data_IF_253008713530
#
_entry.id   IF_253008713530
#
_cell.length_a   1.000
_cell.length_b   1.000
_cell.length_c   1.000
_cell.angle_alpha   90.00
_cell.angle_beta   90.00
_cell.angle_gamma   90.00
#
_symmetry.space_group_name_H-M   'P 1'
#
loop_
_entity.id
_entity.type
_entity.pdbx_description
1 polymer ?
#
# COMPACT_ATOMS: atom_id res chain seq x y z
N UNK A 1 51.42 7.04 40.90
CA UNK A 1 50.20 7.02 41.39
C UNK A 1 49.06 8.07 39.63
N UNK A 2 48.34 7.27 39.80
CA UNK A 2 48.02 7.93 38.40
C UNK A 2 46.63 8.80 38.78
N UNK A 3 46.87 10.02 38.02
CA UNK A 3 45.67 10.91 37.94
C UNK A 3 44.29 10.76 37.05
N UNK A 4 43.35 10.37 37.96
CA UNK A 4 42.15 10.18 37.32
C UNK A 4 41.90 11.19 37.12
N UNK A 5 41.56 11.92 35.75
CA UNK A 5 40.56 12.84 34.85
C UNK A 5 39.04 12.14 35.45
N UNK A 6 38.44 12.91 36.19
CA UNK A 6 36.65 12.39 36.20
C UNK A 6 36.48 13.66 34.43
N UNK A 7 36.29 12.57 33.48
CA UNK A 7 35.53 12.64 32.17
C UNK A 7 34.18 13.08 32.57
N UNK A 8 33.47 13.59 32.34
CA UNK A 8 31.85 14.34 32.48
C UNK A 8 31.33 13.03 31.52
N UNK A 9 30.81 11.81 31.51
CA UNK A 9 30.22 11.27 30.76
C UNK A 9 28.84 11.51 29.84
N UNK A 10 27.92 12.13 30.56
CA UNK A 10 27.22 12.86 30.02
C UNK A 10 26.82 13.95 28.90
N UNK A 11 27.37 14.52 28.92
CA UNK A 11 28.00 15.61 27.56
C UNK A 11 27.81 14.91 26.25
N UNK A 12 29.16 13.80 26.55
CA UNK A 12 29.20 12.84 24.94
C UNK A 12 27.88 12.03 24.36
N UNK A 13 27.50 11.63 26.06
CA UNK A 13 26.21 10.27 24.99
C UNK A 13 25.55 11.22 24.99
N UNK A 14 24.95 12.28 24.69
CA UNK A 14 23.75 13.15 24.26
C UNK A 14 24.76 13.81 23.22
N UNK A 15 25.20 14.04 23.30
CA UNK A 15 26.20 14.51 21.56
C UNK A 15 25.89 13.80 20.73
N UNK A 16 26.40 12.37 21.40
CA UNK A 16 26.01 10.94 20.61
C UNK A 16 24.71 10.18 20.11
N UNK A 17 24.38 10.87 20.84
CA UNK A 17 22.83 10.49 21.13
C UNK A 17 22.10 11.67 20.01
N UNK A 18 22.39 13.34 20.11
CA UNK A 18 21.97 14.15 18.85
C UNK A 18 23.00 13.51 17.81
N UNK A 19 24.02 13.37 17.65
CA UNK A 19 24.57 12.94 16.42
C UNK A 19 24.06 11.80 15.59
N UNK A 20 23.63 10.48 16.28
CA UNK A 20 23.15 9.67 15.77
C UNK A 20 21.54 9.80 15.23
N UNK A 21 20.62 11.03 15.77
CA UNK A 21 19.42 11.22 15.99
C UNK A 21 19.33 12.43 14.85
N UNK A 22 20.47 13.19 14.49
CA UNK A 22 20.53 14.60 13.39
C UNK A 22 21.66 14.14 12.51
N UNK A 23 21.86 12.25 12.62
CA UNK A 23 22.20 11.70 11.39
C UNK A 23 20.97 12.50 10.15
N UNK A 24 21.17 13.55 9.78
CA UNK A 24 20.72 14.00 8.43
C UNK A 24 20.10 12.72 7.64
N UNK A 25 19.31 12.04 7.55
CA UNK A 25 18.68 11.01 6.22
C UNK A 25 19.02 11.95 5.19
N UNK A 26 20.35 11.80 4.48
CA UNK A 26 20.34 11.87 2.92
C UNK A 26 18.90 11.73 2.23
N UNK A 27 18.10 12.97 2.36
CA UNK A 27 17.11 13.35 1.20
C UNK A 27 18.19 13.68 0.04
N UNK A 28 19.15 13.62 -0.26
CA UNK A 28 20.02 14.41 -1.41
C UNK A 28 19.49 13.50 -2.15
N UNK A 29 19.56 12.27 -2.38
CA UNK A 29 19.56 11.01 -3.23
C UNK A 29 17.68 11.06 -4.14
N UNK A 30 16.81 12.11 -3.49
CA UNK A 30 15.65 11.85 -3.88
C UNK A 30 15.35 12.42 -5.12
N UNK A 31 14.63 11.99 -6.23
CA UNK A 31 14.04 12.81 -6.98
C UNK A 31 12.74 13.33 -6.97
N UNK A 32 12.33 14.20 -6.99
CA UNK A 32 10.95 14.53 -6.90
C UNK A 32 10.09 15.25 -7.99
N UNK A 33 9.33 14.69 -8.58
CA UNK A 33 8.46 15.33 -9.51
C UNK A 33 7.17 15.16 -9.64
N UNK A 34 6.30 16.20 -10.22
CA UNK A 34 4.93 16.51 -9.89
C UNK A 34 4.38 15.76 -11.40
N UNK A 35 3.32 15.17 -11.00
CA UNK A 35 3.02 14.09 -12.10
C UNK A 35 1.44 14.55 -12.69
N UNK A 36 1.07 14.52 -14.06
CA UNK A 36 -0.61 14.44 -14.17
C UNK A 36 -1.41 13.76 -13.18
N UNK A 37 -2.83 14.42 -12.98
CA UNK A 37 -3.57 13.77 -11.85
C UNK A 37 -4.51 14.70 -12.10
N UNK A 38 -5.91 13.84 -12.15
CA UNK A 38 -7.55 14.12 -11.68
C UNK A 38 -7.47 15.56 -10.74
N UNK A 39 -8.60 16.40 -10.61
CA UNK A 39 -9.08 17.22 -9.93
C UNK A 39 -9.61 16.01 -8.31
N UNK A 40 -9.41 16.81 -7.50
CA UNK A 40 -9.59 15.93 -6.02
C UNK A 40 -9.34 14.55 -6.03
N UNK A 41 -7.90 14.21 -6.36
CA UNK A 41 -7.51 12.50 -6.11
C UNK A 41 -7.38 12.25 -4.26
N UNK A 42 -7.91 11.28 -4.21
CA UNK A 42 -8.53 10.47 -2.85
C UNK A 42 -7.81 9.45 -2.91
N UNK A 43 -7.41 8.41 -4.26
CA UNK A 43 -6.18 7.30 -3.76
C UNK A 43 -5.36 6.80 -5.03
N UNK A 44 -4.22 6.44 -4.72
CA UNK A 44 -3.47 6.42 -6.03
C UNK A 44 -2.80 4.50 -6.05
N UNK A 45 -2.84 4.19 -7.06
CA UNK A 45 -2.10 2.67 -6.34
C UNK A 45 -1.75 2.49 -8.42
N UNK A 46 -0.28 1.93 -8.09
CA UNK A 46 0.06 1.83 -9.46
C UNK A 46 0.78 0.46 -9.78
N UNK A 47 0.80 -0.37 -10.99
CA UNK A 47 2.21 -0.97 -11.69
C UNK A 47 3.19 -0.72 -12.68
N UNK A 48 3.93 -0.62 -12.07
CA UNK A 48 5.40 0.11 -12.64
C UNK A 48 4.82 1.41 -13.32
N UNK A 49 4.80 1.65 -14.56
CA UNK A 49 4.11 3.04 -15.21
C UNK A 49 2.41 2.78 -15.47
N UNK A 50 1.72 2.15 -14.97
CA UNK A 50 0.35 2.21 -15.19
C UNK A 50 -0.26 2.66 -13.59
N UNK A 51 -0.56 4.04 -13.83
CA UNK A 51 -1.29 4.51 -12.71
C UNK A 51 -2.64 4.92 -12.94
N UNK A 52 -3.30 4.74 -11.76
CA UNK A 52 -4.58 5.01 -11.60
C UNK A 52 -4.77 5.67 -10.33
N UNK A 53 -6.14 6.44 -10.70
CA UNK A 53 -6.42 7.62 -9.90
C UNK A 53 -7.55 7.21 -9.25
N UNK A 54 -8.16 7.24 -8.45
CA UNK A 54 -9.73 7.95 -7.56
C UNK A 54 -9.75 9.30 -6.99
N UNK A 55 -11.15 9.60 -7.14
CA UNK A 55 -10.92 11.02 -6.37
C UNK A 55 -12.44 10.79 -5.53
N UNK A 56 -12.46 12.24 -5.15
CA UNK A 56 -13.72 12.37 -3.62
C UNK A 56 -14.87 12.22 -4.61
N UNK A 57 -15.17 12.69 -5.66
CA UNK A 57 -16.14 12.33 -6.42
C UNK A 57 -16.37 11.00 -6.67
N UNK A 58 -15.63 9.64 -6.32
CA UNK A 58 -15.90 8.30 -6.60
C UNK A 58 -15.86 8.18 -8.46
N UNK A 59 -15.10 8.89 -8.90
CA UNK A 59 -14.48 8.59 -10.16
C UNK A 59 -12.94 7.93 -10.50
N UNK A 60 -12.59 6.82 -11.31
CA UNK A 60 -11.88 6.41 -11.09
C UNK A 60 -11.05 6.66 -12.73
N UNK A 61 -9.82 6.97 -12.42
CA UNK A 61 -8.88 7.43 -14.20
C UNK A 61 -8.07 7.05 -13.91
N UNK A 62 -7.57 6.49 -15.24
CA UNK A 62 -6.42 5.47 -15.50
C UNK A 62 -5.43 6.69 -16.38
N UNK A 63 -4.00 7.42 -16.09
CA UNK A 63 -3.13 7.93 -16.49
C UNK A 63 -2.42 6.98 -17.92
N UNK A 64 -2.80 7.33 -19.23
CA UNK A 64 -2.48 6.98 -20.24
C UNK A 64 -0.86 7.31 -20.65
N UNK A 65 0.15 6.64 -20.36
CA UNK A 65 1.41 7.23 -20.59
C UNK A 65 1.76 7.60 -22.60
N UNK A 66 1.09 6.77 -23.04
CA UNK A 66 1.33 7.32 -24.13
C UNK A 66 0.65 8.51 -25.51
N UNK A 67 -0.65 8.69 -24.54
CA UNK A 67 -0.87 10.04 -24.96
C UNK A 67 -1.16 11.07 -24.21
N UNK A 68 -0.18 10.87 -23.40
CA UNK A 68 -0.39 11.82 -22.29
C UNK A 68 -1.48 12.35 -21.47
N UNK A 69 -2.30 11.64 -21.23
CA UNK A 69 -3.59 11.94 -21.06
C UNK A 69 -4.41 11.32 -20.30
N UNK A 70 -5.22 12.02 -18.89
CA UNK A 70 -6.41 11.38 -18.12
C UNK A 70 -7.59 10.49 -18.91
N UNK A 71 -7.39 9.51 -18.66
CA UNK A 71 -8.91 8.53 -19.34
C UNK A 71 -9.79 8.65 -17.74
N UNK A 72 -11.27 8.38 -18.00
CA UNK A 72 -12.16 8.26 -17.13
C UNK A 72 -12.42 7.24 -17.87
N UNK A 73 -12.80 6.16 -16.43
CA UNK A 73 -12.64 4.60 -16.67
C UNK A 73 -14.25 4.47 -16.15
N UNK A 74 -14.60 4.67 -14.90
CA UNK A 74 -15.58 4.44 -13.87
C UNK A 74 -16.39 5.26 -13.05
N UNK A 75 -17.49 5.20 -12.89
CA UNK A 75 -17.96 5.78 -11.71
C UNK A 75 -18.43 5.16 -10.28
N UNK A 76 -18.90 5.68 -9.09
CA UNK A 76 -19.45 4.89 -8.39
C UNK A 76 -18.43 3.93 -7.40
N UNK A 77 -17.06 4.64 -7.54
CA UNK A 77 -15.87 3.13 -7.12
C UNK A 77 -16.06 3.72 -5.74
N UNK A 78 -15.83 3.13 -4.72
CA UNK A 78 -15.65 3.14 -3.70
C UNK A 78 -14.32 3.11 -3.17
N UNK A 79 -13.58 2.20 -3.68
CA UNK A 79 -11.87 1.77 -3.58
C UNK A 79 -11.58 0.72 -4.41
N UNK A 80 -10.25 0.86 -5.46
CA UNK A 80 -9.90 0.03 -5.81
C UNK A 80 -8.21 -0.15 -5.86
N UNK A 81 -7.49 -1.49 -6.22
CA UNK A 81 -6.12 -1.51 -6.25
C UNK A 81 -5.87 -2.44 -7.73
N UNK A 82 -4.27 -1.71 -7.96
CA UNK A 82 -3.98 -2.69 -9.13
C UNK A 82 -3.12 -3.83 -8.48
N UNK A 83 -2.83 -4.80 -8.96
CA UNK A 83 -2.38 -5.86 -8.96
C UNK A 83 -0.82 -6.79 -10.18
N UNK A 84 -0.49 -7.22 -9.55
CA UNK A 84 0.70 -7.78 -10.82
C UNK A 84 0.26 -8.38 -12.08
N UNK A 85 0.86 -7.55 -12.99
CA UNK A 85 0.11 -7.59 -14.65
C UNK A 85 -0.74 -6.32 -14.94
N UNK A 86 -0.98 -5.52 -14.37
CA UNK A 86 -2.22 -4.33 -14.58
C UNK A 86 -3.64 -4.79 -14.27
N UNK A 87 -3.39 -5.92 -13.43
CA UNK A 87 -4.48 -6.34 -13.24
C UNK A 87 -5.72 -5.24 -12.39
N UNK A 88 -6.54 -4.91 -12.43
CA UNK A 88 -7.05 -3.50 -11.87
C UNK A 88 -8.95 -3.95 -11.60
N UNK A 89 -9.24 -3.85 -9.76
CA UNK A 89 -10.02 -4.56 -9.33
C UNK A 89 -10.86 -3.43 -8.61
N UNK A 90 -11.71 -3.07 -8.62
CA UNK A 90 -12.70 -1.87 -7.87
C UNK A 90 -13.99 -2.96 -7.15
N UNK A 91 -14.41 -1.64 -6.20
CA UNK A 91 -15.50 -2.40 -5.32
C UNK A 91 -16.50 -0.26 -5.72
N UNK A 92 -17.56 -1.21 -6.47
CA UNK A 92 -18.51 -0.26 -6.48
C UNK A 92 -19.46 0.04 -4.90
N UNK A 93 -20.34 1.39 -5.16
CA UNK A 93 -21.51 1.66 -4.32
C UNK A 93 -22.21 0.34 -3.53
N UNK A 94 -22.52 -0.73 -4.58
CA UNK A 94 -23.14 -1.27 -4.26
C UNK A 94 -22.43 -2.46 -2.99
N UNK A 95 -20.84 -1.91 -3.03
CA UNK A 95 -20.01 -2.71 -1.98
C UNK A 95 -19.82 -4.35 -2.53
N UNK A 96 -20.09 -4.29 -3.92
CA UNK A 96 -19.58 -5.84 -5.01
C UNK A 96 -17.86 -5.12 -5.36
N UNK A 97 -17.36 -6.41 -5.64
CA UNK A 97 -16.33 -6.41 -6.44
C UNK A 97 -16.31 -6.58 -7.57
N UNK A 98 -15.09 -5.47 -8.57
CA UNK A 98 -14.89 -6.00 -10.21
C UNK A 98 -13.87 -6.38 -10.49
N UNK A 99 -13.72 -6.59 -11.46
CA UNK A 99 -12.62 -6.63 -12.50
C UNK A 99 -12.13 -6.38 -13.93
N UNK A 100 -11.37 -5.57 -14.16
CA UNK A 100 -11.62 -5.13 -15.96
C UNK A 100 -11.45 -6.39 -16.60
N UNK A 101 -12.08 -6.26 -18.26
CA UNK A 101 -12.20 -7.73 -18.59
C UNK A 101 -10.93 -7.50 -19.96
N UNK A 102 -10.17 -8.04 -20.30
CA UNK A 102 -8.94 -8.14 -20.95
C UNK A 102 -9.54 -7.77 -22.69
N UNK A 103 -11.06 -7.89 -22.65
CA UNK A 103 -11.12 -7.93 -24.35
C UNK A 103 -11.99 -6.28 -24.73
N UNK A 104 -12.49 -5.45 -23.64
CA UNK A 104 -13.66 -4.45 -24.02
C UNK A 104 -13.36 -3.31 -22.87
N UNK A 105 -12.53 -3.53 -22.20
CA UNK A 105 -12.83 -2.29 -20.90
C UNK A 105 -13.90 -2.62 -20.06
N UNK A 106 -14.46 -3.56 -19.81
CA UNK A 106 -16.08 -3.63 -19.15
C UNK A 106 -15.80 -4.21 -17.92
N UNK A 107 -16.31 -3.77 -16.86
CA UNK A 107 -16.05 -4.10 -15.46
C UNK A 107 -16.90 -5.34 -15.07
N UNK A 108 -16.02 -6.48 -14.74
CA UNK A 108 -17.47 -7.93 -14.80
C UNK A 108 -17.41 -7.93 -12.95
N UNK A 109 -18.37 -8.15 -12.49
CA UNK A 109 -18.70 -8.35 -10.65
C UNK A 109 -17.84 -10.10 -10.68
N UNK A 110 -17.18 -9.92 -9.60
CA UNK A 110 -16.61 -11.31 -9.06
C UNK A 110 -16.91 -11.67 -7.80
N UNK A 111 -17.27 -10.89 -7.09
CA UNK A 111 -17.79 -11.29 -5.69
C UNK A 111 -19.16 -11.59 -5.93
N UNK A 112 -19.52 -12.83 -6.00
CA UNK A 112 -20.78 -13.92 -6.71
C UNK A 112 -21.05 -14.62 -5.04
N UNK A 113 -22.03 -14.99 -4.95
CA UNK A 113 -22.05 -16.31 -4.03
C UNK A 113 -22.44 -15.72 -2.39
N UNK A 114 -21.54 -15.22 -2.19
CA UNK A 114 -21.19 -14.28 -0.64
C UNK A 114 -21.38 -13.42 -0.57
N UNK A 115 -22.65 -12.89 0.04
CA UNK A 115 -22.82 -11.28 0.46
C UNK A 115 -22.29 -10.99 1.29
N UNK A 116 -21.13 -10.73 1.08
CA UNK A 116 -19.70 -9.61 1.57
C UNK A 116 -19.94 -8.13 1.18
N UNK A 117 -20.36 -7.44 2.12
CA UNK A 117 -20.60 -5.72 1.48
C UNK A 117 -18.90 -5.19 1.81
N UNK A 118 -17.98 -5.29 0.62
CA UNK A 118 -16.71 -4.78 0.53
C UNK A 118 -16.49 -3.53 0.86
N UNK A 119 -15.47 -3.12 1.23
CA UNK A 119 -14.86 -1.63 1.68
C UNK A 119 -13.93 -1.70 1.31
N UNK A 120 -13.03 -1.81 1.29
CA UNK A 120 -11.56 -1.86 1.01
C UNK A 120 -10.78 -3.06 0.24
N UNK A 121 -9.94 -3.29 -0.65
CA UNK A 121 -9.83 -3.93 -1.54
C UNK A 121 -8.12 -3.59 -1.93
N UNK A 122 -7.35 -4.86 -2.29
CA UNK A 122 -6.15 -5.54 -2.37
C UNK A 122 -5.60 -6.66 -3.33
N UNK A 123 -5.38 -6.09 -4.34
CA UNK A 123 -5.38 -7.24 -5.76
C UNK A 123 -3.61 -7.69 -5.70
N UNK A 124 -3.15 -8.74 -5.62
CA UNK A 124 -1.78 -9.13 -5.74
C UNK A 124 -1.65 -9.72 -7.08
N UNK A 125 -2.51 -10.53 -7.76
CA UNK A 125 -2.25 -10.99 -9.04
C UNK A 125 -3.99 -11.57 -9.64
N UNK A 126 -3.94 -12.45 -10.22
CA UNK A 126 -5.36 -12.78 -11.18
C UNK A 126 -6.06 -13.79 -10.45
N UNK A 127 -4.95 -14.58 -8.86
CA UNK A 127 -5.46 -16.00 -8.72
C UNK A 127 -5.88 -15.23 -6.99
N UNK A 128 -5.59 -13.84 -6.60
CA UNK A 128 -5.56 -13.37 -5.09
C UNK A 128 -6.00 -12.51 -5.27
N UNK A 129 -7.51 -11.75 -4.49
CA UNK A 129 -7.71 -10.85 -4.37
C UNK A 129 -8.19 -10.59 -2.88
N UNK A 130 -7.68 -9.75 -2.31
CA UNK A 130 -8.15 -9.15 -1.10
C UNK A 130 -8.76 -8.13 -0.40
N UNK A 131 -9.98 -8.66 0.55
CA UNK A 131 -11.08 -7.19 0.53
C UNK A 131 -11.11 -7.09 1.80
N UNK A 132 -11.50 -6.55 2.68
CA UNK A 132 -12.27 -6.28 4.17
C UNK A 132 -13.94 -5.89 3.94
N UNK A 133 -14.60 -6.48 4.53
CA UNK A 133 -15.94 -6.22 4.67
C UNK A 133 -16.20 -5.14 5.67
N UNK A 134 -18.05 -4.48 5.59
CA UNK A 134 -18.12 -3.94 6.29
C UNK A 134 -18.29 -4.26 7.70
N UNK A 135 -18.35 -5.38 8.06
CA UNK A 135 -17.70 -6.08 9.57
C UNK A 135 -16.64 -5.64 10.05
N UNK A 136 -15.41 -5.59 9.27
CA UNK A 136 -13.87 -5.54 9.29
C UNK A 136 -13.28 -6.99 8.84
N UNK A 137 -14.13 -7.77 8.49
CA UNK A 137 -13.30 -8.98 8.15
C UNK A 137 -12.37 -8.79 7.26
N UNK A 138 -11.46 -9.65 7.06
CA UNK A 138 -10.51 -10.55 6.16
C UNK A 138 -11.12 -11.32 5.22
N UNK A 139 -11.25 -10.89 4.19
CA UNK A 139 -11.91 -11.88 3.01
C UNK A 139 -11.04 -12.37 1.91
N UNK A 140 -11.01 -13.05 1.02
CA UNK A 140 -10.15 -13.90 0.24
C UNK A 140 -11.01 -14.02 -0.73
N UNK A 141 -11.21 -13.83 -2.07
CA UNK A 141 -11.18 -14.23 -3.44
C UNK A 141 -10.24 -14.77 -4.35
N UNK A 142 -10.34 -16.11 -4.41
CA UNK A 142 -9.75 -17.11 -4.78
C UNK A 142 -10.41 -17.00 -6.13
N UNK A 143 -9.39 -17.05 -7.15
CA UNK A 143 -10.17 -17.44 -8.76
C UNK A 143 -9.78 -18.91 -8.79
N UNK A 144 -10.67 -19.58 -9.74
CA UNK A 144 -11.03 -21.12 -9.89
C UNK A 144 -10.74 -21.08 -11.50
N UNK A 145 -9.42 -21.58 -11.89
CA UNK A 145 -9.59 -21.61 -13.38
C UNK A 145 -9.96 -22.23 -14.19
N UNK A 146 -10.69 -23.78 -13.40
CA UNK A 146 -11.86 -24.44 -13.91
C UNK A 146 -13.18 -24.24 -14.12
N UNK A 147 -13.67 -22.67 -12.96
CA UNK A 147 -14.87 -22.52 -13.48
C UNK A 147 -14.95 -21.19 -13.80
N UNK A 148 -13.50 -20.54 -14.41
CA UNK A 148 -13.46 -19.13 -15.02
C UNK A 148 -14.18 -18.08 -13.40
N UNK A 149 -14.69 -18.38 -12.50
CA UNK A 149 -14.72 -17.49 -11.30
C UNK A 149 -14.18 -17.48 -10.24
N UNK A 150 -14.16 -16.39 -9.81
CA UNK A 150 -13.99 -16.08 -7.88
C UNK A 150 -14.79 -16.77 -6.93
N UNK A 151 -14.16 -18.02 -6.28
CA UNK A 151 -15.31 -17.74 -4.60
C UNK A 151 -14.16 -17.21 -4.00
N UNK A 152 -14.78 -17.01 -3.32
CA UNK A 152 -14.32 -15.42 -1.75
C UNK A 152 -14.90 -16.32 -0.44
N UNK A 153 -14.10 -15.96 0.09
CA UNK A 153 -14.10 -16.88 1.81
C UNK A 153 -13.70 -15.55 2.88
N UNK A 154 -14.19 -15.81 3.92
CA UNK A 154 -13.74 -15.13 5.10
C UNK A 154 -12.60 -15.87 5.94
N UNK A 155 -11.46 -15.21 5.50
CA UNK A 155 -10.40 -16.31 6.14
C UNK A 155 -9.54 -15.49 7.67
N UNK A 156 -9.96 -14.76 8.02
CA UNK A 156 -9.98 -13.44 9.48
C UNK A 156 -11.58 -13.37 9.60
N UNK A 157 -12.32 -13.83 10.50
CA UNK A 157 -13.40 -12.92 10.96
C UNK A 157 -13.22 -13.09 12.47
N UNK A 158 -12.61 -13.03 13.42
CA UNK A 158 -12.38 -13.07 14.60
C UNK A 158 -11.54 -11.64 15.25
N UNK A 159 -10.44 -11.16 14.26
CA UNK A 159 -10.21 -9.98 14.07
C UNK A 159 -10.58 -9.14 13.37
N UNK A 160 -11.00 -7.31 14.24
CA UNK A 160 -11.35 -6.28 13.04
C UNK A 160 -9.81 -5.91 12.13
N UNK A 161 -10.06 -5.81 10.81
CA UNK A 161 -9.57 -5.41 10.26
C UNK A 161 -9.96 -3.92 9.18
N UNK A 162 -8.94 -3.01 8.99
CA UNK A 162 -9.43 -1.65 8.60
C UNK A 162 -8.48 -1.44 7.05
N UNK A 163 -7.91 -2.11 6.84
CA UNK A 163 -7.04 -1.83 5.67
C UNK A 163 -6.17 -2.87 5.32
N UNK A 164 -6.16 -3.48 3.92
CA UNK A 164 -5.32 -4.61 3.43
C UNK A 164 -4.36 -4.18 2.55
N UNK A 165 -3.70 -4.94 2.41
CA UNK A 165 -2.53 -4.18 1.23
C UNK A 165 -1.55 -5.92 1.01
N UNK A 166 -1.27 -6.70 -0.02
CA UNK A 166 -0.78 -7.77 0.00
C UNK A 166 0.58 -7.16 -1.44
N UNK A 167 1.11 -7.78 -1.44
CA UNK A 167 2.79 -7.19 -2.57
C UNK A 167 2.65 -8.00 -4.04
N UNK A 168 2.84 -7.49 -4.68
CA UNK A 168 3.55 -7.82 -6.04
C UNK A 168 4.17 -9.02 -6.01
N UNK A 169 3.91 -9.70 -6.75
CA UNK A 169 4.45 -11.06 -6.54
C UNK A 169 5.78 -11.29 -6.58
N UNK A 170 6.48 -12.42 -6.30
CA UNK A 170 8.10 -12.96 -6.63
C UNK A 170 9.60 -12.15 -5.53
N UNK A 171 9.53 -13.03 -4.54
CA UNK A 171 10.46 -13.29 -3.57
C UNK A 171 10.57 -14.68 -4.02
N UNK A 172 11.11 -15.45 -4.73
CA UNK A 172 10.85 -16.80 -4.71
C UNK A 172 11.00 -18.34 -3.55
N UNK A 173 12.24 -17.78 -2.97
CA UNK A 173 12.99 -18.94 -2.51
C UNK A 173 12.95 -19.35 -0.72
N UNK A 174 11.92 -17.60 -0.24
CA UNK A 174 12.27 -18.12 1.19
C UNK A 174 11.50 -18.16 1.85
N UNK A 175 9.66 -17.76 0.48
CA UNK A 175 8.78 -17.58 2.07
C UNK A 175 7.29 -18.34 1.60
N UNK A 176 7.58 -20.27 1.75
CA UNK A 176 6.47 -20.65 1.41
C UNK A 176 5.87 -21.03 2.37
N UNK A 177 5.72 -20.66 3.37
CA UNK A 177 5.42 -20.98 4.87
C UNK A 177 4.29 -19.91 5.22
N UNK A 178 4.48 -18.54 5.54
CA UNK A 178 3.43 -17.53 5.50
C UNK A 178 3.03 -16.37 4.56
N UNK A 179 1.72 -16.45 5.04
CA UNK A 179 0.91 -15.46 3.81
C UNK A 179 1.63 -13.91 3.99
N UNK A 180 2.27 -13.43 2.67
CA UNK A 180 2.75 -12.48 2.47
C UNK A 180 1.71 -11.09 2.83
N UNK A 181 0.61 -11.17 3.66
CA UNK A 181 -0.68 -10.70 3.39
C UNK A 181 -0.54 -9.34 5.00
N UNK A 182 -0.01 -8.10 3.88
CA UNK A 182 -0.03 -6.76 6.19
C UNK A 182 -1.77 -6.28 5.64
N UNK A 183 -2.03 -6.01 7.20
CA UNK A 183 -3.51 -5.10 7.53
C UNK A 183 -3.15 -4.43 8.66
N UNK A 184 -3.78 -2.96 8.72
CA UNK A 184 -4.35 -2.41 9.56
C UNK A 184 -5.36 -3.12 10.29
N UNK A 185 -5.27 -3.26 11.44
CA UNK A 185 -6.37 -3.83 12.47
C UNK A 185 -6.49 -3.22 13.66
N UNK A 186 -6.79 -3.55 14.66
CA UNK A 186 -7.42 -2.90 15.84
C UNK A 186 -5.98 -1.73 16.64
N UNK A 187 -6.69 -1.36 17.17
CA UNK A 187 -5.87 0.15 17.81
C UNK A 187 -5.24 1.21 16.04
N UNK A 188 -5.58 0.55 14.92
CA UNK A 188 -4.92 1.11 13.65
C UNK A 188 -3.34 0.48 13.61
N UNK A 189 -2.62 -0.14 14.24
CA UNK A 189 -1.75 -0.92 14.19
C UNK A 189 -1.47 -1.83 12.93
N UNK A 190 -0.48 -1.99 12.50
CA UNK A 190 0.43 -2.49 11.27
C UNK A 190 0.56 -4.24 11.94
N UNK A 191 -0.12 -5.29 11.18
CA UNK A 191 -0.09 -6.23 11.42
C UNK A 191 0.21 -7.07 9.83
N UNK A 192 1.36 -7.93 10.38
CA UNK A 192 1.82 -8.80 9.08
C UNK A 192 0.71 -10.27 9.45
N UNK A 193 -0.29 -10.85 8.53
CA UNK A 193 -1.66 -11.97 8.94
C UNK A 193 -0.26 -13.29 8.47
N UNK A 194 -0.93 -14.13 9.04
CA UNK A 194 0.41 -15.51 9.03
C UNK A 194 -0.82 -16.39 8.29
N UNK A 195 -2.17 -16.65 9.16
CA UNK A 195 -3.27 -18.14 8.97
C UNK A 195 -3.84 -17.91 10.20
N UNK A 196 -5.48 -18.20 9.98
CA UNK A 196 -5.90 -18.93 11.03
C UNK A 196 -6.30 -17.54 12.13
N UNK A 197 -6.19 -16.64 12.17
CA UNK A 197 -6.63 -15.19 12.55
C UNK A 197 -4.89 -14.62 13.58
N UNK A 198 -4.32 -15.56 13.48
CA UNK A 198 -2.79 -15.46 13.75
C UNK A 198 -1.93 -14.12 12.67
N UNK A 199 -1.93 -13.37 13.77
CA UNK A 199 -0.99 -12.04 13.77
C UNK A 199 0.41 -11.70 14.17
N UNK A 200 1.17 -10.90 13.57
CA UNK A 200 3.03 -10.04 13.95
C UNK A 200 2.58 -8.72 14.00
N UNK A 201 1.95 -8.12 15.29
CA UNK A 201 2.63 -6.57 14.98
C UNK A 201 3.75 -6.25 14.99
N UNK A 202 3.80 -4.90 13.51
CA UNK A 202 4.87 -4.26 13.31
C UNK A 202 5.27 -2.72 13.40
N UNK A 203 3.82 -2.72 13.57
CA UNK A 203 4.00 -0.84 14.38
C UNK A 203 3.88 -1.00 15.63
N UNK A 204 4.42 0.13 16.44
CA UNK A 204 4.06 0.52 17.76
C UNK A 204 2.94 1.60 17.35
N UNK A 205 2.75 1.95 16.57
CA UNK A 205 2.32 3.53 15.94
C UNK A 205 1.18 3.35 14.82
N UNK A 206 0.19 4.08 15.11
CA UNK A 206 -1.07 3.91 14.44
C UNK A 206 -1.30 4.32 13.07
N UNK A 207 -2.04 3.78 12.05
CA UNK A 207 -1.42 4.08 10.46
C UNK A 207 -2.77 3.76 9.90
N UNK A 208 -3.05 4.59 8.48
CA UNK A 208 -4.26 4.64 8.35
C UNK A 208 -4.46 4.27 6.51
N UNK A 209 -3.12 4.51 6.13
CA UNK A 209 -3.11 3.47 5.18
C UNK A 209 -1.67 2.59 4.84
N UNK A 210 -1.49 1.58 4.26
CA UNK A 210 -0.03 0.47 4.15
C UNK A 210 -0.66 0.41 2.27
N UNK A 211 1.16 -0.04 1.82
CA UNK A 211 1.01 -0.31 0.26
C UNK A 211 2.15 -1.65 0.41
N UNK A 212 2.18 -2.82 0.68
CA UNK A 212 3.27 -3.59 0.54
C UNK A 212 3.59 -3.58 -1.04
N UNK A 213 4.82 -3.62 -0.76
CA UNK A 213 5.97 -3.83 -1.97
C UNK A 213 6.25 -5.59 -1.89
N UNK A 214 6.92 -5.67 -0.95
CA UNK A 214 7.47 -7.29 -0.43
C UNK A 214 7.51 -7.74 1.03
N UNK A 215 7.81 -8.83 1.10
CA UNK A 215 7.26 -9.45 2.57
C UNK A 215 8.30 -8.62 3.76
N UNK A 216 9.32 -7.72 3.56
CA UNK A 216 10.21 -6.48 4.45
C UNK A 216 10.13 -5.24 4.32
N UNK A 217 9.47 -4.82 2.99
CA UNK A 217 9.40 -3.34 2.68
C UNK A 217 7.96 -3.15 2.23
N UNK A 218 7.68 -1.86 3.31
CA UNK A 218 5.89 -1.53 2.81
C UNK A 218 6.52 0.14 2.61
N UNK A 219 5.49 0.88 2.46
CA UNK A 219 5.42 2.62 3.09
C UNK A 219 3.88 2.37 3.62
N UNK A 220 3.56 3.26 4.52
CA UNK A 220 2.46 3.32 5.19
C UNK A 220 2.12 5.22 5.35
N UNK A 221 1.27 5.08 5.91
CA UNK A 221 0.80 6.74 6.00
C UNK A 221 0.30 7.03 7.68
N UNK A 222 0.90 7.08 8.71
CA UNK A 222 0.64 7.54 9.89
C UNK A 222 -0.66 8.37 10.10
N UNK A 223 -1.23 8.62 11.28
CA UNK A 223 -2.40 9.06 11.74
C UNK A 223 -2.35 10.44 11.67
N UNK A 224 -1.38 11.07 11.36
CA UNK A 224 -0.33 12.45 11.09
C UNK A 224 -0.08 13.26 9.82
N UNK A 225 -0.38 12.13 8.85
CA UNK A 225 -0.39 12.18 7.33
C UNK A 225 1.02 12.53 7.23
N UNK A 226 2.06 11.79 8.02
CA UNK A 226 3.60 11.39 7.62
C UNK A 226 3.18 9.92 6.72
N UNK A 227 4.31 10.04 5.64
CA UNK A 227 4.59 9.02 4.92
C UNK A 227 5.98 8.53 5.54
N UNK A 228 5.99 7.03 5.83
CA UNK A 228 7.08 6.60 5.77
C UNK A 228 7.11 5.03 5.14
N UNK A 229 8.34 4.78 5.25
CA UNK A 229 9.12 3.33 4.89
C UNK A 229 9.66 2.19 6.15
N UNK A 230 8.70 1.10 5.80
CA UNK A 230 9.34 0.02 6.34
C UNK A 230 10.39 -0.68 5.33
N UNK A 231 11.65 -0.73 5.69
CA UNK A 231 12.75 -2.05 5.17
C UNK A 231 13.42 -2.60 6.69
N UNK A 232 13.57 -4.08 6.68
CA UNK A 232 14.10 -4.55 7.27
C UNK A 232 13.92 -4.45 8.65
N UNK A 233 12.67 -4.13 9.17
CA UNK A 233 12.27 -4.02 10.72
C UNK A 233 12.71 -2.47 10.91
N UNK A 234 12.94 -1.63 10.20
CA UNK A 234 13.39 -0.06 9.88
C UNK A 234 12.31 0.95 9.97
N UNK A 235 12.06 1.71 10.35
CA UNK A 235 11.02 2.60 9.68
C UNK A 235 11.80 4.22 9.67
N UNK A 236 11.42 4.60 8.17
CA UNK A 236 12.30 5.53 7.72
C UNK A 236 11.07 6.63 7.49
N UNK A 237 11.47 7.62 7.90
CA UNK A 237 10.68 9.08 7.59
C UNK A 237 10.61 9.22 6.03
N UNK A 238 9.98 9.44 5.22
CA UNK A 238 10.17 9.51 3.92
C UNK A 238 9.60 11.21 3.93
N UNK A 239 8.33 12.16 4.18
CA UNK A 239 7.56 13.65 3.85
C UNK A 239 6.86 13.60 5.04
N UNK A 240 6.06 14.59 5.14
CA UNK A 240 4.96 14.96 5.55
C UNK A 240 3.80 15.47 4.76
N UNK A 241 2.89 15.62 5.16
CA UNK A 241 1.31 16.12 4.24
C UNK A 241 1.28 15.12 2.92
N UNK A 242 0.76 14.29 3.94
CA UNK A 242 0.79 12.55 2.38
C UNK A 242 -1.14 12.51 3.32
N UNK A 243 -2.09 12.76 1.93
CA UNK A 243 -2.99 12.03 1.88
C UNK A 243 -3.38 10.87 1.61
N UNK A 244 -2.53 9.92 0.38
CA UNK A 244 -2.39 8.91 0.06
C UNK A 244 -0.95 8.43 -1.04
N UNK A 245 -0.60 7.17 -0.78
CA UNK A 245 0.82 6.77 -1.12
C UNK A 245 0.49 5.47 -1.81
N UNK A 246 1.34 5.39 -2.65
CA UNK A 246 1.93 4.20 -3.50
C UNK A 246 3.03 3.95 -3.77
N UNK A 247 3.40 2.37 -3.76
CA UNK A 247 4.81 2.35 -4.43
C UNK A 247 4.85 0.96 -5.62
N UNK A 248 5.18 0.90 -6.21
CA UNK A 248 5.66 0.15 -7.22
C UNK A 248 6.84 -0.85 -7.37
N UNK A 249 7.22 -1.80 -8.20
CA UNK A 249 8.23 -2.83 -8.37
C UNK A 249 9.61 -2.00 -8.68
N UNK A 250 9.88 -0.83 -9.36
CA UNK A 250 10.97 0.19 -9.28
C UNK A 250 11.29 0.93 -8.03
N UNK A 251 10.36 0.92 -7.13
CA UNK A 251 10.15 1.18 -5.63
C UNK A 251 10.82 2.95 -6.08
N UNK A 252 9.64 3.04 -6.69
CA UNK A 252 8.94 4.70 -7.05
C UNK A 252 8.11 4.63 -6.03
N UNK A 253 8.01 6.07 -5.41
CA UNK A 253 7.01 6.14 -4.57
C UNK A 253 6.00 7.31 -5.06
N UNK A 254 4.68 6.98 -5.25
CA UNK A 254 3.43 8.28 -6.00
C UNK A 254 2.78 8.64 -4.77
N UNK A 255 2.40 9.83 -4.24
CA UNK A 255 2.07 10.47 -3.35
C UNK A 255 1.13 11.24 -3.92
N UNK A 256 -0.25 11.37 -3.38
CA UNK A 256 -0.85 12.39 -3.42
C UNK A 256 -0.44 13.06 -1.81
N UNK A 257 -0.62 14.50 -1.44
CA UNK A 257 -0.70 15.57 -0.67
C UNK A 257 -1.86 15.65 -0.34
N UNK A 258 -2.30 16.45 0.90
CA UNK A 258 -3.52 17.33 1.51
C UNK A 258 -3.80 18.34 0.52
N UNK A 259 -3.05 18.51 -0.39
CA UNK A 259 -3.31 19.94 -1.15
C UNK A 259 -3.94 19.29 -2.71
N UNK A 260 -4.01 18.48 -2.98
CA UNK A 260 -4.11 17.45 -4.12
C UNK A 260 -3.27 17.90 -5.41
N UNK A 261 -2.06 17.77 -5.06
CA UNK A 261 -1.03 17.50 -5.83
C UNK A 261 -0.33 16.22 -5.89
N UNK A 262 0.32 15.75 -6.61
CA UNK A 262 0.63 14.39 -7.44
C UNK A 262 1.71 14.09 -7.40
N UNK A 263 2.73 13.60 -6.64
CA UNK A 263 4.42 13.68 -6.89
C UNK A 263 4.68 12.46 -6.86
N UNK A 264 5.86 12.35 -7.88
CA UNK A 264 6.55 10.80 -7.95
C UNK A 264 7.90 11.30 -7.39
N UNK A 265 8.33 9.99 -6.48
CA UNK A 265 9.28 10.35 -5.62
C UNK A 265 10.48 8.82 -6.69
N UNK A 266 11.86 9.03 -6.62
CA UNK A 266 12.57 8.41 -6.94
C UNK A 266 13.75 8.10 -5.87
N UNK A 267 14.64 6.88 -5.77
CA UNK A 267 16.09 6.60 -5.15
C UNK A 267 16.75 7.34 -6.62
N UNK A 268 18.01 7.46 -6.10
CA UNK A 268 18.87 7.98 -7.74
C UNK A 268 20.12 6.68 -7.27
N UNK A 269 19.65 5.59 -6.28
CA UNK A 269 20.35 4.33 -6.20
C UNK A 269 20.56 3.07 -7.30
N UNK A 270 19.39 3.42 -8.19
CA UNK A 270 18.67 2.34 -9.45
C UNK A 270 19.39 2.69 -10.38
N UNK A 271 19.90 3.80 -10.87
CA UNK A 271 21.01 4.27 -11.91
C UNK A 271 22.15 3.13 -12.03
N UNK A 272 22.15 2.47 -11.06
CA UNK A 272 23.89 1.23 -11.21
C UNK A 272 23.30 -0.11 -11.20
N UNK A 273 23.36 -0.20 -12.39
CA UNK A 273 23.26 -1.37 -12.82
C UNK A 273 22.96 -1.78 -14.18
#
# INVERSE_FOLDING_TARGET
MIKLLHFEAGGIVILFIYLLFNGSYDLSDQQVSKIPHPKNPKKIDCDGQDIWFLTEENELFHWYPVLETLIFKESDVLDFSIGEGGIVAIIKKDNEVYTRTINANEWERVSYYENFEHKNISVCNILEIYTIDSHNHLIKGYYNMNTDTYGWMCIDCLNNHYYVSCPFRHDVLMDYIYSHLWTIGSENYIYKYIDNGKHIAISESSFKQIKVLRSRYLIGIDMNDNLWKYHYGNWIFVRSNVKSATINYLEEIYVIDNDNLVFRIKNEKSKAL
#
